data_IF_086856062670
#
_entry.id   IF_086856062670
#
_cell.length_a   1.000
_cell.length_b   1.000
_cell.length_c   1.000
_cell.angle_alpha   90.00
_cell.angle_beta   90.00
_cell.angle_gamma   90.00
#
_symmetry.space_group_name_H-M   'P 1'
#
loop_
_entity.id
_entity.type
_entity.pdbx_description
1 polymer ?
#
# COMPACT_ATOMS: atom_id res chain seq x y z
N UNK A 1 13.63 52.40 -16.43
CA UNK A 1 12.09 52.00 -15.96
C UNK A 1 12.08 50.89 -16.06
N UNK A 2 13.20 50.06 -16.77
CA UNK A 2 13.35 48.50 -17.31
C UNK A 2 13.25 47.13 -16.05
N UNK A 3 13.88 48.00 -14.47
CA UNK A 3 14.48 46.87 -13.67
C UNK A 3 12.65 46.46 -12.99
N UNK A 4 11.71 46.92 -12.64
CA UNK A 4 10.74 46.84 -12.01
C UNK A 4 9.59 45.47 -12.63
N UNK A 5 10.02 45.80 -13.88
CA UNK A 5 8.94 44.37 -14.57
C UNK A 5 9.27 43.33 -14.72
N UNK A 6 11.13 43.29 -14.66
CA UNK A 6 11.73 41.79 -14.42
C UNK A 6 11.15 41.55 -13.06
N UNK A 7 11.18 42.75 -12.07
CA UNK A 7 11.02 42.12 -10.62
C UNK A 7 9.65 41.38 -10.51
N UNK A 8 8.45 42.31 -11.32
CA UNK A 8 7.08 41.63 -11.17
C UNK A 8 6.88 40.21 -11.51
N UNK A 9 7.54 40.12 -13.33
CA UNK A 9 7.62 38.67 -13.60
C UNK A 9 8.09 37.38 -12.76
N UNK A 10 9.11 37.63 -11.89
CA UNK A 10 9.96 37.00 -11.30
C UNK A 10 8.75 36.99 -9.93
N UNK A 11 8.23 37.86 -9.26
CA UNK A 11 7.15 37.68 -8.32
C UNK A 11 6.04 36.95 -8.64
N UNK A 12 5.65 37.42 -9.69
CA UNK A 12 4.57 36.93 -10.57
C UNK A 12 4.65 34.97 -10.97
N UNK A 13 5.94 34.48 -11.46
CA UNK A 13 6.29 33.33 -11.56
C UNK A 13 6.15 32.82 -10.12
N UNK A 14 6.84 32.94 -9.27
CA UNK A 14 6.61 32.43 -7.94
C UNK A 14 5.34 32.16 -7.01
N UNK A 15 4.46 33.31 -7.01
CA UNK A 15 3.21 33.42 -6.78
C UNK A 15 2.23 32.24 -7.85
N UNK A 16 2.62 32.28 -8.62
CA UNK A 16 2.02 31.18 -9.71
C UNK A 16 2.76 29.58 -9.37
N UNK A 17 4.19 29.58 -8.61
CA UNK A 17 4.76 28.40 -8.34
C UNK A 17 3.92 28.25 -7.22
N UNK A 18 3.43 28.92 -6.39
CA UNK A 18 3.55 29.02 -5.07
C UNK A 18 1.62 28.56 -5.17
N UNK A 19 1.02 29.12 -5.83
CA UNK A 19 -0.53 28.55 -5.70
C UNK A 19 -0.70 27.30 -6.94
N UNK A 20 0.48 26.92 -7.58
CA UNK A 20 0.62 25.78 -8.56
C UNK A 20 0.87 24.36 -7.25
N UNK A 21 1.34 25.13 -5.99
CA UNK A 21 1.36 24.20 -5.25
C UNK A 21 0.26 23.94 -4.29
N UNK A 22 -0.36 25.21 -3.74
CA UNK A 22 -1.20 24.69 -3.30
C UNK A 22 -2.42 24.60 -3.53
N UNK A 23 -2.63 24.18 -4.66
CA UNK A 23 -4.26 23.48 -5.45
C UNK A 23 -4.02 22.61 -5.71
N UNK A 24 -2.48 21.68 -5.75
CA UNK A 24 -1.43 20.49 -6.05
C UNK A 24 -1.46 19.78 -4.16
N UNK A 25 -1.46 20.50 -3.47
CA UNK A 25 -1.94 19.53 -2.36
C UNK A 25 -2.96 18.87 -2.39
N UNK A 26 -2.71 17.41 -2.34
CA UNK A 26 -3.82 16.77 -2.15
C UNK A 26 -4.27 17.40 -0.66
N UNK A 27 -5.61 17.83 -0.58
CA UNK A 27 -6.19 17.88 0.77
C UNK A 27 -6.21 17.21 1.66
N UNK A 28 -5.64 17.36 2.93
CA UNK A 28 -5.41 15.77 4.04
C UNK A 28 -6.30 14.60 3.81
N UNK A 29 -7.09 14.79 3.26
CA UNK A 29 -8.38 13.91 2.87
C UNK A 29 -7.10 12.39 1.98
N UNK A 30 -6.71 12.66 1.10
CA UNK A 30 -5.85 11.95 -0.06
C UNK A 30 -4.90 11.05 0.76
N UNK A 31 -4.32 10.98 1.81
CA UNK A 31 -3.29 10.81 3.02
C UNK A 31 -4.14 10.15 3.85
N UNK A 32 -4.03 8.47 4.37
CA UNK A 32 -5.21 8.10 5.61
C UNK A 32 -6.31 8.34 5.25
N UNK A 33 -7.04 7.21 4.42
CA UNK A 33 -7.84 5.99 4.43
C UNK A 33 -7.33 4.94 4.42
N UNK A 34 -6.20 4.50 4.91
CA UNK A 34 -5.37 3.47 5.52
C UNK A 34 -6.48 3.07 6.49
N UNK A 35 -7.41 3.16 6.59
CA UNK A 35 -8.14 1.89 7.93
C UNK A 35 -7.19 1.15 7.91
N UNK A 36 -6.60 1.06 9.19
CA UNK A 36 -5.76 -0.06 9.17
C UNK A 36 -7.11 -0.65 9.76
N UNK A 37 -7.47 -1.60 8.62
CA UNK A 37 -8.69 -2.53 8.73
C UNK A 37 -8.14 -3.34 9.53
N UNK A 38 -8.73 -3.53 10.94
CA UNK A 38 -8.91 -4.68 12.17
C UNK A 38 -7.74 -6.02 12.18
N UNK A 39 -6.93 -6.28 12.60
CA UNK A 39 -6.78 -7.17 13.56
C UNK A 39 -8.10 -8.09 13.60
N UNK A 40 -8.35 -9.13 12.74
CA UNK A 40 -9.78 -9.19 13.24
C UNK A 40 -9.53 -10.44 13.54
N UNK A 41 -9.63 -10.10 15.11
CA UNK A 41 -9.13 -11.71 16.25
C UNK A 41 -10.48 -12.04 16.29
N UNK A 42 -10.13 -13.47 15.73
CA UNK A 42 -11.77 -14.09 15.95
C UNK A 42 -11.34 -15.14 16.97
N UNK A 43 -11.82 -15.60 18.18
CA UNK A 43 -11.87 -16.80 19.23
C UNK A 43 -13.41 -17.44 19.30
N UNK A 44 -13.05 -18.54 18.89
CA UNK A 44 -14.41 -19.75 18.59
C UNK A 44 -14.05 -20.75 19.11
N UNK A 45 -14.79 -21.46 20.13
CA UNK A 45 -14.58 -23.04 20.47
C UNK A 45 -15.27 -23.81 19.52
N UNK A 46 -14.33 -24.81 19.38
CA UNK A 46 -14.75 -25.67 18.25
C UNK A 46 -14.37 -27.01 18.53
N UNK A 47 -15.65 -27.75 19.33
CA UNK A 47 -14.99 -29.43 19.67
C UNK A 47 -14.30 -29.23 21.42
N UNK A 48 -13.21 -29.94 21.01
CA UNK A 48 -12.29 -29.70 22.65
C UNK A 48 -11.54 -28.74 22.40
N UNK A 49 -11.05 -28.26 21.87
CA UNK A 49 -10.25 -26.71 21.02
C UNK A 49 -11.04 -25.16 20.86
N UNK A 50 -9.84 -24.71 21.88
CA UNK A 50 -10.43 -22.88 21.73
C UNK A 50 -9.02 -23.19 20.34
N UNK A 51 -10.00 -22.28 19.40
CA UNK A 51 -9.50 -21.58 18.18
C UNK A 51 -9.02 -20.19 18.15
N UNK A 52 -7.69 -19.68 18.35
CA UNK A 52 -7.59 -17.98 18.02
C UNK A 52 -7.48 -17.77 17.23
N UNK A 53 -7.72 -17.02 15.90
CA UNK A 53 -7.56 -16.49 14.15
C UNK A 53 -7.27 -15.02 14.77
N UNK A 54 -6.25 -14.84 13.62
CA UNK A 54 -6.11 -13.30 13.76
C UNK A 54 -5.10 -13.30 12.28
N UNK A 55 -5.38 -12.11 11.66
CA UNK A 55 -4.86 -12.05 10.26
C UNK A 55 -4.47 -10.50 10.06
N UNK A 56 -3.49 -10.08 9.73
CA UNK A 56 -3.26 -8.76 8.80
C UNK A 56 -2.94 -9.02 7.17
N UNK A 57 -3.96 -8.45 6.78
CA UNK A 57 -3.67 -7.95 5.26
C UNK A 57 -2.35 -6.80 5.26
N UNK A 58 -1.87 -7.57 4.09
CA UNK A 58 -0.59 -6.54 3.19
C UNK A 58 -1.36 -6.23 1.77
N UNK A 59 -1.74 -4.95 2.18
CA UNK A 59 -2.11 -4.18 0.78
C UNK A 59 -0.88 -4.24 -0.44
N UNK A 60 0.22 -3.91 0.10
CA UNK A 60 1.01 -3.86 -0.65
C UNK A 60 1.93 -5.15 -1.79
N UNK A 61 1.03 -5.71 -1.24
CA UNK A 61 1.82 -7.68 -1.83
C UNK A 61 0.36 -8.20 -2.31
N UNK A 62 -0.93 -7.66 -2.12
CA UNK A 62 -1.78 -9.03 -2.55
C UNK A 62 -2.03 -9.91 -1.92
N UNK A 63 -1.48 -9.51 -0.50
CA UNK A 63 -1.20 -10.74 0.34
C UNK A 63 -2.10 -10.71 1.61
N UNK A 64 -2.36 -11.90 2.84
CA UNK A 64 -2.84 -11.81 4.15
C UNK A 64 -1.44 -12.75 4.86
N UNK A 65 -1.32 -12.28 5.93
CA UNK A 65 -0.21 -12.98 6.94
C UNK A 65 -1.36 -13.79 7.55
N UNK A 66 -1.49 -15.08 8.32
CA UNK A 66 -2.59 -15.52 9.04
C UNK A 66 -1.65 -16.32 10.22
N UNK A 67 -2.19 -15.62 11.42
CA UNK A 67 -1.84 -16.64 13.13
C UNK A 67 -2.72 -17.32 13.78
N UNK A 68 -2.71 -18.57 13.39
CA UNK A 68 -3.07 -19.25 14.50
C UNK A 68 -3.23 -19.97 16.06
N UNK A 69 -3.86 -19.93 16.48
CA UNK A 69 -3.46 -20.50 17.53
C UNK A 69 -4.63 -21.34 18.49
N UNK A 70 -3.90 -22.62 18.85
CA UNK A 70 -5.19 -23.68 18.78
C UNK A 70 -4.53 -24.06 20.74
N UNK A 71 -5.33 -24.09 21.40
CA UNK A 71 -5.34 -24.59 22.81
C UNK A 71 -6.42 -25.62 23.19
N UNK A 72 -6.58 -26.56 23.63
CA UNK A 72 -6.93 -27.52 24.15
C UNK A 72 -8.03 -26.82 25.41
N UNK A 73 -9.38 -27.08 24.99
CA UNK A 73 -10.15 -26.57 26.54
C UNK A 73 -10.32 -26.83 27.74
N UNK A 74 -9.42 -28.48 27.97
CA UNK A 74 -9.68 -28.98 29.11
C UNK A 74 -8.29 -28.31 30.04
N UNK A 75 -7.40 -28.36 29.43
CA UNK A 75 -5.93 -27.78 30.27
C UNK A 75 -5.30 -26.41 29.56
N UNK A 76 -6.51 -25.98 28.73
CA UNK A 76 -5.12 -24.49 28.28
C UNK A 76 -4.07 -24.96 27.72
N UNK A 77 -3.81 -25.96 27.13
CA UNK A 77 -1.98 -26.42 26.89
C UNK A 77 -2.34 -26.15 25.36
N UNK A 78 -1.09 -25.59 24.54
CA UNK A 78 -1.53 -25.83 23.23
C UNK A 78 -1.36 -27.00 22.27
N UNK A 79 -1.89 -26.90 21.30
CA UNK A 79 -2.07 -28.60 20.59
C UNK A 79 -1.07 -28.45 19.59
N UNK A 80 -0.38 -29.11 19.35
CA UNK A 80 1.01 -29.07 18.54
C UNK A 80 0.96 -30.27 17.21
N UNK A 81 -0.32 -31.67 17.48
CA UNK A 81 -0.25 -32.57 16.81
C UNK A 81 -1.53 -32.42 16.03
N UNK A 82 -1.89 -31.61 15.28
CA UNK A 82 -2.95 -30.69 14.79
C UNK A 82 -2.69 -30.55 13.22
N UNK A 83 -3.74 -30.97 12.29
CA UNK A 83 -3.33 -30.56 11.31
C UNK A 83 -4.42 -29.16 10.92
N UNK A 84 -3.59 -28.42 10.64
CA UNK A 84 -4.76 -27.33 10.57
C UNK A 84 -4.57 -26.70 8.76
N UNK A 85 -5.90 -26.75 8.26
CA UNK A 85 -6.47 -26.12 7.10
C UNK A 85 -7.07 -24.93 6.99
N UNK A 86 -6.72 -23.89 6.11
CA UNK A 86 -7.17 -22.57 5.92
C UNK A 86 -7.67 -22.82 4.95
N UNK A 87 -9.41 -23.07 4.47
CA UNK A 87 -10.19 -23.07 3.26
C UNK A 87 -10.70 -21.61 3.08
N UNK A 88 -10.28 -20.79 2.07
CA UNK A 88 -10.93 -19.50 1.32
C UNK A 88 -11.83 -19.62 0.91
N UNK A 89 -12.74 -18.93 0.54
CA UNK A 89 -13.44 -18.60 -0.61
C UNK A 89 -13.90 -17.16 -0.93
N UNK A 90 -14.09 -17.21 -2.46
CA UNK A 90 -15.11 -15.38 -2.52
C UNK A 90 -16.08 -15.16 -1.56
N UNK A 91 -16.56 -13.51 -1.08
CA UNK A 91 -17.51 -13.84 -0.44
C UNK A 91 -19.29 -14.01 -1.56
N UNK A 92 -19.78 -14.51 -1.22
CA UNK A 92 -20.96 -14.70 -1.76
C UNK A 92 -21.35 -15.82 -3.10
N UNK A 93 -19.92 -15.94 -3.54
CA UNK A 93 -19.46 -17.61 -4.28
C UNK A 93 -19.58 -18.86 -3.70
N UNK A 94 -19.63 -19.85 -4.27
CA UNK A 94 -19.28 -21.00 -4.32
C UNK A 94 -18.12 -21.57 -4.55
N UNK A 95 -17.22 -20.64 -5.25
CA UNK A 95 -15.95 -20.44 -5.79
C UNK A 95 -14.99 -20.37 -4.74
N UNK A 96 -14.48 -22.25 -4.21
CA UNK A 96 -13.51 -22.63 -3.74
C UNK A 96 -11.98 -21.79 -4.14
N UNK A 97 -11.60 -20.99 -3.16
CA UNK A 97 -10.07 -20.32 -3.17
C UNK A 97 -9.14 -21.16 -2.70
N UNK A 98 -8.21 -20.55 -2.32
CA UNK A 98 -7.22 -21.42 -2.15
C UNK A 98 -7.44 -22.40 -0.63
N UNK A 99 -6.23 -23.18 -0.33
CA UNK A 99 -6.26 -24.60 0.66
C UNK A 99 -5.11 -24.76 1.20
N UNK A 100 -4.23 -24.45 2.05
CA UNK A 100 -3.44 -24.42 2.38
C UNK A 100 -3.21 -25.19 4.21
N UNK A 101 -2.54 -26.56 4.20
CA UNK A 101 -2.35 -27.04 5.43
C UNK A 101 -1.14 -27.10 6.02
N UNK A 102 -1.11 -26.70 7.28
CA UNK A 102 -0.18 -26.01 8.25
C UNK A 102 -0.23 -27.08 9.29
N UNK A 103 1.11 -26.99 9.25
CA UNK A 103 1.82 -27.51 10.78
C UNK A 103 2.31 -26.83 11.75
N UNK A 104 2.37 -26.96 13.01
CA UNK A 104 2.46 -25.49 14.11
C UNK A 104 4.50 -25.15 13.76
N UNK A 105 4.55 -24.00 13.56
CA UNK A 105 5.67 -23.32 13.82
C UNK A 105 6.61 -23.23 15.02
N UNK A 106 5.32 -22.83 15.68
CA UNK A 106 5.61 -22.66 17.57
C UNK A 106 4.58 -23.45 17.57
N UNK A 107 4.93 -24.11 19.42
CA UNK A 107 3.92 -24.58 20.05
C UNK A 107 2.39 -24.10 19.99
N UNK A 108 1.38 -24.80 19.16
CA UNK A 108 0.48 -24.40 18.94
C UNK A 108 0.05 -23.10 17.87
N UNK A 109 0.81 -22.66 17.47
CA UNK A 109 1.06 -21.37 16.90
C UNK A 109 1.10 -22.23 15.42
N UNK A 110 0.19 -21.73 14.18
CA UNK A 110 0.30 -22.15 13.09
C UNK A 110 0.50 -20.54 12.29
N UNK A 111 1.11 -20.63 11.55
CA UNK A 111 1.49 -19.44 10.10
C UNK A 111 0.99 -19.72 8.99
N UNK A 112 0.55 -18.73 8.39
CA UNK A 112 0.79 -18.63 6.58
C UNK A 112 0.43 -17.86 5.92
N UNK A 113 1.18 -17.66 4.61
CA UNK A 113 1.07 -15.74 4.51
C UNK A 113 0.49 -16.75 2.64
N UNK A 114 -0.83 -16.21 2.34
CA UNK A 114 -1.60 -16.72 1.00
C UNK A 114 -1.89 -15.15 0.41
N UNK A 115 -1.75 -15.28 -0.90
CA UNK A 115 -1.89 -14.29 -1.83
C UNK A 115 -3.25 -14.13 -2.54
N UNK A 116 -3.81 -13.09 -2.27
CA UNK A 116 -5.09 -12.96 -2.82
C UNK A 116 -5.45 -12.06 -4.15
N UNK A 117 -6.21 -12.16 -5.05
CA UNK A 117 -7.07 -11.38 -5.66
C UNK A 117 -7.71 -10.48 -5.02
N UNK A 118 -7.77 -8.97 -5.29
CA UNK A 118 -8.69 -7.61 -4.70
C UNK A 118 -9.88 -8.61 -4.66
N UNK A 119 -10.32 -8.26 -3.61
CA UNK A 119 -12.20 -8.79 -3.36
C UNK A 119 -12.32 -9.19 -1.73
N UNK A 120 -13.36 -9.53 -1.35
CA UNK A 120 -13.66 -10.11 -0.31
C UNK A 120 -13.61 -11.71 -0.30
N UNK A 121 -13.11 -11.94 0.71
CA UNK A 121 -12.26 -13.25 1.26
C UNK A 121 -13.22 -13.78 2.51
N UNK A 122 -14.00 -14.90 2.20
CA UNK A 122 -14.26 -15.77 3.58
C UNK A 122 -13.12 -16.60 3.95
N UNK A 123 -13.09 -16.74 5.05
CA UNK A 123 -11.76 -17.79 5.80
C UNK A 123 -12.84 -18.96 6.17
N UNK A 124 -12.42 -19.87 6.33
CA UNK A 124 -12.92 -21.36 7.39
C UNK A 124 -11.60 -22.12 7.51
N UNK A 125 -11.31 -21.99 9.02
CA UNK A 125 -10.19 -22.90 9.94
C UNK A 125 -10.83 -24.48 10.07
N UNK A 126 -10.48 -25.42 9.13
CA UNK A 126 -10.48 -26.75 9.56
C UNK A 126 -9.44 -27.23 10.05
N UNK A 127 -10.17 -28.03 11.85
CA UNK A 127 -8.92 -28.35 12.88
C UNK A 127 -9.11 -30.10 12.73
N UNK A 128 -7.96 -31.07 12.07
CA UNK A 128 -7.81 -32.18 11.94
C UNK A 128 -6.70 -33.08 12.75
N UNK A 129 -7.53 -33.72 14.26
CA UNK A 129 -6.27 -34.36 14.85
C UNK A 129 -6.16 -35.47 13.90
N UNK A 130 -4.75 -36.31 14.83
CA UNK A 130 -4.48 -37.74 13.73
C UNK A 130 -5.27 -38.77 14.35
N UNK A 131 -6.37 -38.65 15.75
CA UNK A 131 -7.19 -39.69 16.02
C UNK A 131 -8.56 -39.67 14.95
N UNK A 132 -8.28 -38.92 13.95
CA UNK A 132 -9.37 -38.77 13.10
C UNK A 132 -10.42 -37.45 13.73
N UNK A 133 -11.42 -37.24 12.79
CA UNK A 133 -12.71 -36.06 12.94
C UNK A 133 -12.13 -35.10 12.23
N UNK A 134 -13.07 -33.95 12.04
CA UNK A 134 -12.54 -32.75 11.54
C UNK A 134 -14.01 -31.75 12.11
N UNK A 135 -12.88 -30.70 12.30
CA UNK A 135 -14.13 -29.57 13.59
C UNK A 135 -13.10 -28.13 12.56
N UNK A 136 -14.39 -27.57 12.20
CA UNK A 136 -14.63 -26.41 11.41
C UNK A 136 -14.95 -25.27 12.18
N UNK A 137 -14.34 -24.00 12.48
CA UNK A 137 -14.18 -22.93 12.97
C UNK A 137 -14.21 -21.96 11.84
N UNK A 138 -15.55 -21.17 11.65
CA UNK A 138 -15.78 -20.26 10.79
C UNK A 138 -14.78 -19.36 11.40
N UNK A 139 -13.77 -18.88 10.14
CA UNK A 139 -13.23 -17.73 10.39
C UNK A 139 -13.13 -15.99 9.94
N UNK A 140 -12.65 -15.55 9.80
CA UNK A 140 -13.24 -13.96 9.12
C UNK A 140 -13.31 -13.73 8.04
N UNK A 141 -14.26 -12.60 7.75
CA UNK A 141 -14.49 -12.06 6.63
C UNK A 141 -13.07 -11.12 6.29
N UNK A 142 -12.21 -11.03 5.18
CA UNK A 142 -11.36 -9.40 4.74
C UNK A 142 -11.25 -9.52 3.21
N UNK A 143 -11.45 -7.97 3.06
CA UNK A 143 -10.66 -7.57 1.95
C UNK A 143 -9.86 -6.66 1.56
N UNK A 144 -9.41 -7.28 0.05
CA UNK A 144 -8.14 -7.21 -0.50
C UNK A 144 -8.27 -6.02 -1.01
N UNK A 145 -7.57 -5.13 -1.00
CA UNK A 145 -8.07 -3.84 -2.08
C UNK A 145 -7.82 -3.82 -3.60
N UNK A 146 -8.59 -3.33 -4.46
CA UNK A 146 -7.68 -3.18 -5.80
C UNK A 146 -6.59 -2.40 -5.78
N UNK A 147 -5.62 -2.83 -6.53
CA UNK A 147 -4.36 -2.23 -6.71
C UNK A 147 -4.96 -0.70 -7.47
N UNK A 148 -4.55 0.48 -6.80
CA UNK A 148 -5.12 1.35 -7.37
C UNK A 148 -3.86 1.98 -8.54
N UNK A 149 -4.89 2.12 -9.76
CA UNK A 149 -4.23 2.53 -11.01
C UNK A 149 -3.62 4.11 -10.29
N UNK A 150 -2.70 4.26 -10.39
CA UNK A 150 -2.04 5.99 -9.47
C UNK A 150 -1.79 6.84 -10.76
N UNK A 151 -1.83 6.78 -11.93
CA UNK A 151 -1.94 7.63 -12.90
C UNK A 151 -2.42 8.98 -12.66
N UNK A 152 -2.93 9.31 -11.98
CA UNK A 152 -2.91 10.98 -10.94
C UNK A 152 -1.88 11.18 -10.45
N UNK A 153 -1.02 10.40 -9.76
CA UNK A 153 0.26 10.85 -9.02
C UNK A 153 1.54 10.90 -10.34
N UNK A 154 1.08 9.67 -11.32
CA UNK A 154 2.14 9.99 -12.74
C UNK A 154 1.90 11.21 -13.02
N UNK A 155 0.45 11.90 -13.25
CA UNK A 155 0.58 13.03 -14.21
C UNK A 155 1.33 14.50 -13.32
N UNK A 156 1.02 14.59 -11.87
CA UNK A 156 1.36 15.57 -11.07
C UNK A 156 2.99 15.40 -11.28
N UNK A 157 3.71 13.91 -11.25
CA UNK A 157 5.04 14.27 -11.33
C UNK A 157 6.05 14.36 -12.89
N UNK A 158 5.04 14.08 -13.82
CA UNK A 158 4.95 14.76 -15.06
C UNK A 158 5.02 16.19 -15.42
N UNK A 159 4.29 16.95 -14.98
CA UNK A 159 3.92 18.11 -14.93
C UNK A 159 5.38 18.87 -14.13
N UNK A 160 5.84 18.68 -13.24
CA UNK A 160 6.55 18.90 -12.26
C UNK A 160 7.96 19.08 -12.91
N UNK A 161 8.15 18.06 -13.60
CA UNK A 161 9.06 17.58 -14.50
C UNK A 161 9.45 18.21 -15.79
N UNK A 162 8.55 18.61 -16.50
CA UNK A 162 7.95 19.48 -17.65
C UNK A 162 8.71 20.64 -17.13
N UNK A 163 7.67 21.22 -15.89
CA UNK A 163 8.19 22.62 -15.54
C UNK A 163 9.50 22.99 -15.63
N UNK A 164 10.16 21.92 -14.91
CA UNK A 164 11.58 22.12 -14.41
C UNK A 164 12.55 22.44 -15.92
N UNK A 165 12.19 20.97 -16.88
CA UNK A 165 13.05 21.17 -17.93
C UNK A 165 12.58 22.34 -18.66
N UNK A 166 11.74 22.84 -18.92
CA UNK A 166 11.17 24.50 -19.71
C UNK A 166 12.13 25.42 -18.87
N UNK A 167 12.11 25.60 -17.33
CA UNK A 167 12.65 26.50 -16.29
C UNK A 167 14.28 26.52 -17.01
N UNK A 168 14.24 25.01 -16.82
CA UNK A 168 16.08 25.05 -16.89
C UNK A 168 16.71 25.80 -18.33
N UNK A 169 15.64 24.83 -19.60
CA UNK A 169 16.18 25.39 -20.82
C UNK A 169 16.18 26.71 -20.80
N UNK A 170 15.23 27.50 -20.30
CA UNK A 170 15.20 29.22 -20.25
C UNK A 170 16.01 30.08 -19.89
N UNK A 171 16.76 29.21 -18.46
CA UNK A 171 17.89 29.91 -17.65
C UNK A 171 18.96 29.80 -18.73
N UNK A 172 19.26 28.87 -19.18
CA UNK A 172 20.73 28.67 -19.97
C UNK A 172 19.98 29.84 -21.55
N UNK A 173 19.04 29.51 -21.98
CA UNK A 173 19.13 30.12 -23.18
C UNK A 173 18.90 31.58 -22.68
N UNK A 174 19.03 31.85 -21.53
CA UNK A 174 19.09 33.27 -21.24
C UNK A 174 20.10 33.85 -20.95
N UNK A 175 20.98 33.24 -20.19
CA UNK A 175 22.35 33.06 -19.70
C UNK A 175 23.77 33.14 -21.54
N UNK A 176 23.21 31.68 -22.21
CA UNK A 176 23.83 32.51 -23.63
C UNK A 176 23.43 33.53 -24.63
N UNK A 177 21.99 34.03 -24.51
CA UNK A 177 21.80 35.47 -25.05
C UNK A 177 22.54 36.68 -24.49
N UNK A 178 22.90 36.73 -23.44
CA UNK A 178 23.61 37.55 -22.27
C UNK A 178 24.97 37.70 -22.74
N UNK A 179 25.44 36.28 -23.20
CA UNK A 179 26.95 35.94 -23.16
C UNK A 179 27.46 36.55 -25.00
N UNK A 180 26.54 36.65 -25.60
CA UNK A 180 26.94 37.23 -26.85
C UNK A 180 26.89 38.45 -27.18
N UNK A 181 25.98 39.61 -26.08
CA UNK A 181 25.87 40.62 -25.97
C UNK A 181 27.07 40.92 -25.54
N UNK A 182 27.84 40.60 -24.50
CA UNK A 182 28.92 41.07 -24.14
C UNK A 182 30.54 40.89 -24.89
N UNK A 183 30.43 39.48 -25.53
CA UNK A 183 31.33 39.29 -26.69
C UNK A 183 31.15 40.33 -27.99
N UNK A 184 30.15 40.57 -28.33
CA UNK A 184 30.13 42.11 -29.42
C UNK A 184 30.42 42.60 -29.26
N UNK A 185 30.18 43.38 -27.43
CA UNK A 185 31.21 44.57 -27.28
C UNK A 185 32.31 45.10 -27.16
N UNK A 186 32.85 44.40 -26.30
CA UNK A 186 34.38 43.71 -26.33
C UNK A 186 35.61 44.07 -27.54
N UNK A 187 34.53 43.60 -28.95
CA UNK A 187 35.63 43.19 -29.68
C UNK A 187 36.20 44.58 -30.74
N UNK A 188 35.61 46.11 -30.19
CA UNK A 188 35.56 47.19 -31.05
C UNK A 188 36.15 48.20 -30.38
N UNK A 189 37.40 47.84 -29.67
CA UNK A 189 38.63 48.42 -28.63
C UNK A 189 39.43 48.31 -28.69
N UNK A 190 40.17 47.44 -30.06
CA UNK A 190 42.04 47.24 -30.48
C UNK A 190 41.70 47.70 -32.13
N UNK A 191 42.17 48.93 -32.32
CA UNK A 191 43.05 49.89 -33.41
C UNK A 191 44.39 50.72 -32.89
#
# INVERSE_FOLDING_TARGET
MYGWIEKAIGLALLALLCLGIAVALPGPVAAQDIDVKETRRVETNVGPYTVVADASALPSLQSAQFFIRVTDNTNGQPVEDLTVTILTHWSGSEETGENIALSPNVAGLYTATLKFDPGAWETTILLEPPGGGSYGADGFVFEVPEPSNNLEAGYVFLGVSVALLVGAGYLVWRVRRNQRQRTAGSGSTAA
#
